data_IF_536089258967
#
_entry.id   IF_536089258967
#
_cell.length_a   1.000
_cell.length_b   1.000
_cell.length_c   1.000
_cell.angle_alpha   90.00
_cell.angle_beta   90.00
_cell.angle_gamma   90.00
#
_symmetry.space_group_name_H-M   'P 1'
#
loop_
_entity.id
_entity.type
_entity.pdbx_description
1 polymer ?
#
# COMPACT_ATOMS: atom_id res chain seq x y z
N UNK A 1 -36.63 -7.47 -26.90
CA UNK A 1 -35.69 -8.56 -26.35
C UNK A 1 -35.50 -8.28 -24.88
N UNK A 2 -35.52 -9.16 -24.32
CA UNK A 2 -35.44 -9.55 -22.80
C UNK A 2 -34.09 -9.53 -22.16
N UNK A 3 -33.55 -8.41 -21.15
CA UNK A 3 -32.44 -7.60 -20.69
C UNK A 3 -32.74 -9.30 -19.94
N UNK A 4 -31.53 -10.02 -20.50
CA UNK A 4 -31.08 -11.18 -19.30
C UNK A 4 -30.41 -10.49 -17.95
N UNK A 5 -31.11 -10.98 -16.79
CA UNK A 5 -30.69 -10.72 -15.45
C UNK A 5 -29.10 -11.17 -15.24
N UNK A 6 -28.58 -9.71 -15.12
CA UNK A 6 -26.93 -10.11 -14.51
C UNK A 6 -26.97 -10.77 -13.29
N UNK A 7 -25.97 -12.03 -13.74
CA UNK A 7 -26.39 -12.50 -12.17
C UNK A 7 -25.90 -12.12 -11.07
N UNK A 8 -26.28 -12.11 -10.11
CA UNK A 8 -25.82 -11.79 -8.80
C UNK A 8 -24.41 -12.44 -8.74
N UNK A 9 -23.16 -12.29 -9.39
CA UNK A 9 -21.75 -13.32 -9.00
C UNK A 9 -21.37 -12.81 -7.19
N UNK A 10 -21.89 -13.67 -6.86
CA UNK A 10 -21.34 -13.79 -5.57
C UNK A 10 -19.79 -13.68 -5.53
N UNK A 11 -19.28 -12.25 -4.98
CA UNK A 11 -17.54 -12.63 -5.13
C UNK A 11 -17.08 -13.55 -4.92
N UNK A 12 -15.86 -14.12 -5.28
CA UNK A 12 -15.28 -15.03 -5.03
C UNK A 12 -14.48 -14.58 -3.77
N UNK A 13 -14.92 -15.81 -2.93
CA UNK A 13 -13.85 -15.41 -1.44
C UNK A 13 -13.10 -16.25 -1.14
N UNK A 14 -11.74 -16.01 -1.33
CA UNK A 14 -10.48 -17.07 -0.71
C UNK A 14 -10.44 -16.33 0.20
N UNK A 15 -9.78 -17.09 1.33
CA UNK A 15 -9.90 -17.42 3.13
C UNK A 15 -8.18 -18.32 3.06
N UNK A 16 -7.59 -17.44 3.62
CA UNK A 16 -6.30 -18.37 3.84
C UNK A 16 -5.61 -18.21 5.51
N UNK A 17 -6.01 -19.37 6.52
CA UNK A 17 -5.79 -19.15 7.87
C UNK A 17 -3.95 -19.72 7.97
N UNK A 18 -3.30 -19.35 8.57
CA UNK A 18 -1.72 -19.56 8.83
C UNK A 18 -1.26 -19.43 10.13
N UNK A 19 -1.03 -20.66 10.74
CA UNK A 19 -0.56 -20.46 12.60
C UNK A 19 -1.49 -21.23 12.90
N UNK A 20 -1.46 -21.22 14.30
CA UNK A 20 -2.54 -21.68 15.64
C UNK A 20 -3.81 -20.37 15.81
N UNK A 21 -4.65 -20.71 14.69
CA UNK A 21 -5.42 -19.90 15.25
C UNK A 21 -6.91 -20.00 16.08
N UNK A 22 -7.85 -19.39 16.72
CA UNK A 22 -9.27 -19.56 16.98
C UNK A 22 -9.51 -20.29 16.69
N UNK A 23 -10.85 -20.93 16.99
CA UNK A 23 -11.50 -21.34 15.53
C UNK A 23 -12.75 -20.70 15.29
N UNK A 24 -13.10 -20.62 14.22
CA UNK A 24 -14.13 -19.60 13.78
C UNK A 24 -13.76 -18.66 13.39
N UNK A 25 -12.44 -17.87 13.55
CA UNK A 25 -12.11 -16.48 12.90
C UNK A 25 -12.51 -16.75 11.54
N UNK A 26 -11.82 -17.43 10.75
CA UNK A 26 -12.12 -17.62 9.78
C UNK A 26 -13.33 -17.16 8.55
N UNK A 27 -14.57 -17.85 9.38
CA UNK A 27 -16.03 -17.46 9.07
C UNK A 27 -16.28 -15.86 9.91
N UNK A 28 -15.54 -15.80 11.08
CA UNK A 28 -16.06 -14.26 11.21
C UNK A 28 -15.50 -13.11 10.08
N UNK A 29 -14.03 -13.75 9.89
CA UNK A 29 -13.40 -12.69 9.03
C UNK A 29 -14.54 -12.27 7.92
N UNK A 30 -14.50 -13.85 7.15
CA UNK A 30 -15.50 -13.41 6.04
C UNK A 30 -16.88 -12.58 6.51
N UNK A 31 -17.59 -13.40 7.49
CA UNK A 31 -18.85 -12.29 7.67
C UNK A 31 -18.48 -10.61 7.90
N UNK A 32 -17.89 -10.58 8.54
CA UNK A 32 -17.64 -9.47 8.40
C UNK A 32 -16.61 -8.44 7.43
N UNK A 33 -16.35 -8.70 6.13
CA UNK A 33 -15.77 -8.43 5.07
C UNK A 33 -17.31 -8.54 4.17
N UNK A 34 -18.20 -9.60 4.45
CA UNK A 34 -19.67 -9.59 3.08
C UNK A 34 -20.41 -8.65 3.40
N UNK A 35 -20.50 -8.36 4.74
CA UNK A 35 -21.29 -7.43 5.50
C UNK A 35 -20.72 -5.78 4.95
N UNK A 36 -19.99 -5.74 5.52
CA UNK A 36 -18.96 -4.24 4.31
C UNK A 36 -19.37 -4.43 3.24
N UNK A 37 -19.03 -5.45 2.32
CA UNK A 37 -19.21 -5.46 0.77
C UNK A 37 -20.90 -5.43 0.29
N UNK A 38 -21.73 -5.81 1.27
CA UNK A 38 -23.38 -5.34 1.11
C UNK A 38 -23.45 -3.87 0.80
N UNK A 39 -22.63 -3.00 1.30
CA UNK A 39 -23.11 -1.48 1.19
C UNK A 39 -22.11 -0.70 0.04
N UNK A 40 -21.90 -1.86 -0.72
CA UNK A 40 -20.93 -1.15 -1.76
C UNK A 40 -21.93 -1.22 -2.95
N UNK A 41 -22.24 -0.30 -3.98
CA UNK A 41 -22.73 -0.42 -4.65
C UNK A 41 -22.06 -0.77 -6.13
N UNK A 42 -20.93 -0.96 -6.25
CA UNK A 42 -20.08 -1.17 -7.84
C UNK A 42 -20.37 -2.73 -7.35
N UNK A 43 -20.06 -3.96 -8.78
CA UNK A 43 -19.77 -5.31 -8.46
C UNK A 43 -18.56 -5.58 -7.53
N UNK A 44 -18.25 -6.62 -6.78
CA UNK A 44 -16.97 -7.08 -6.02
C UNK A 44 -16.94 -8.50 -6.89
N UNK A 45 -15.58 -8.29 -7.80
CA UNK A 45 -15.21 -8.98 -8.77
C UNK A 45 -14.14 -10.02 -7.98
N UNK A 46 -13.57 -10.00 -6.48
CA UNK A 46 -12.65 -10.74 -6.17
C UNK A 46 -12.51 -10.58 -4.47
N UNK A 47 -12.38 -11.09 -3.77
CA UNK A 47 -12.27 -11.28 -2.66
C UNK A 47 -11.06 -12.15 -1.70
N UNK A 48 -9.88 -11.64 -0.99
CA UNK A 48 -8.57 -12.44 -1.06
C UNK A 48 -8.47 -12.21 0.65
N UNK A 49 -8.74 -12.94 1.48
CA UNK A 49 -8.49 -12.50 3.12
C UNK A 49 -7.63 -13.54 3.82
N UNK A 50 -6.42 -13.08 4.27
CA UNK A 50 -5.33 -13.74 4.85
C UNK A 50 -5.15 -13.50 5.86
N UNK A 51 -5.52 -14.25 7.15
CA UNK A 51 -5.14 -14.34 8.45
C UNK A 51 -4.07 -15.03 9.03
N UNK A 52 -2.97 -14.24 10.01
CA UNK A 52 -1.72 -14.98 10.28
C UNK A 52 -1.31 -14.72 12.17
N UNK A 53 -1.06 -16.00 12.51
CA UNK A 53 -0.30 -15.43 13.66
C UNK A 53 1.08 -15.73 13.82
N UNK A 54 1.56 -14.71 14.40
CA UNK A 54 3.26 -15.04 14.01
C UNK A 54 3.20 -15.63 15.49
N UNK A 55 4.39 -16.47 15.03
CA UNK A 55 4.90 -16.70 16.51
C UNK A 55 6.34 -16.41 17.04
N UNK A 56 6.69 -15.11 17.54
CA UNK A 56 7.31 -14.78 18.07
C UNK A 56 6.93 -13.89 19.10
N UNK A 57 7.42 -14.57 20.51
CA UNK A 57 6.89 -13.81 22.09
C UNK A 57 7.56 -12.65 22.07
N UNK A 58 7.90 -11.60 21.38
CA UNK A 58 8.32 -10.47 21.76
C UNK A 58 7.38 -9.32 20.60
N UNK A 59 6.51 -9.99 19.81
CA UNK A 59 5.99 -8.94 19.11
C UNK A 59 4.67 -9.01 20.05
N UNK A 60 4.29 -7.39 19.84
CA UNK A 60 2.95 -6.95 20.57
C UNK A 60 1.75 -7.26 20.11
N UNK A 61 1.80 -7.53 18.78
CA UNK A 61 0.80 -7.51 17.74
C UNK A 61 0.89 -8.52 17.50
N UNK A 62 1.01 -9.72 17.47
CA UNK A 62 0.98 -11.16 16.87
C UNK A 62 -0.02 -11.85 16.18
N UNK A 63 -1.03 -11.05 15.79
CA UNK A 63 -2.34 -11.50 14.76
C UNK A 63 -2.46 -10.52 13.70
N UNK A 64 -2.46 -11.06 12.49
CA UNK A 64 -2.37 -9.72 11.20
C UNK A 64 -3.60 -10.30 10.67
N UNK A 65 -4.27 -9.06 10.07
CA UNK A 65 -5.55 -9.62 8.94
C UNK A 65 -5.04 -8.97 7.72
N UNK A 66 -4.92 -9.61 6.66
CA UNK A 66 -4.87 -8.80 5.24
C UNK A 66 -6.17 -8.82 4.53
N UNK A 67 -6.38 -7.98 3.42
CA UNK A 67 -7.61 -8.27 2.60
C UNK A 67 -7.05 -7.24 1.09
N UNK A 68 -7.20 -8.13 0.62
CA UNK A 68 -7.51 -7.92 -0.92
C UNK A 68 -9.13 -7.87 -1.57
N UNK A 69 -9.47 -6.38 -2.29
CA UNK A 69 -10.93 -6.63 -2.96
C UNK A 69 -10.36 -6.21 -4.38
N UNK A 70 -11.12 -6.39 -5.42
CA UNK A 70 -11.33 -5.67 -6.43
C UNK A 70 -12.78 -5.66 -6.73
N UNK A 71 -13.13 -4.11 -6.72
CA UNK A 71 -14.53 -3.68 -6.89
C UNK A 71 -14.01 -2.83 -8.91
N UNK A 72 -14.97 -3.80 -9.29
CA UNK A 72 -15.24 -3.29 -10.91
C UNK A 72 -13.85 -2.92 -11.38
N UNK A 73 -12.56 -3.82 -11.41
CA UNK A 73 -11.46 -3.86 -11.91
C UNK A 73 -10.50 -2.69 -11.15
N UNK A 74 -10.64 -2.56 -9.44
CA UNK A 74 -10.63 -1.37 -9.36
C UNK A 74 -9.73 -2.08 -8.09
N UNK A 75 -8.64 -2.05 -7.36
CA UNK A 75 -7.85 -2.56 -5.95
C UNK A 75 -8.23 -1.78 -5.02
N UNK A 76 -8.41 -2.75 -3.96
CA UNK A 76 -8.41 -2.31 -2.64
C UNK A 76 -7.62 -3.53 -1.52
N UNK A 77 -7.29 -2.46 -0.85
CA UNK A 77 -6.12 -3.41 0.16
C UNK A 77 -6.29 -2.86 1.76
N UNK A 78 -6.62 -3.58 2.78
CA UNK A 78 -6.41 -3.04 3.97
C UNK A 78 -5.32 -4.06 4.52
N UNK A 79 -4.28 -4.18 5.93
CA UNK A 79 -2.99 -4.60 6.05
C UNK A 79 -3.00 -4.06 7.60
N UNK A 80 -3.97 -5.30 8.59
CA UNK A 80 -3.57 -4.87 10.26
C UNK A 80 -3.21 -5.82 10.76
N UNK A 81 -2.61 -5.72 11.94
CA UNK A 81 -1.79 -5.58 13.18
C UNK A 81 -2.81 -5.66 14.86
N UNK A 82 -2.98 -6.75 15.57
CA UNK A 82 -3.56 -6.63 16.71
C UNK A 82 -3.14 -7.34 17.67
N UNK A 83 -3.53 -7.75 19.22
CA UNK A 83 -3.31 -8.38 20.18
C UNK A 83 -4.00 -9.22 20.35
N UNK A 84 -5.38 -9.34 19.20
CA UNK A 84 -6.30 -10.29 19.39
C UNK A 84 -6.68 -11.03 17.84
N UNK A 85 -7.34 -11.94 17.36
CA UNK A 85 -7.38 -12.04 16.16
C UNK A 85 -9.19 -11.70 16.27
N UNK A 86 -9.73 -11.28 16.67
CA UNK A 86 -11.39 -10.53 16.97
C UNK A 86 -10.55 -8.85 16.87
N UNK A 87 -10.20 -8.52 17.60
CA UNK A 87 -9.73 -7.19 16.94
C UNK A 87 -8.56 -7.12 15.79
N UNK A 88 -8.11 -7.92 15.14
CA UNK A 88 -7.58 -7.97 13.68
C UNK A 88 -8.83 -7.56 12.85
N UNK A 89 -9.58 -8.46 13.24
CA UNK A 89 -10.54 -8.83 12.30
C UNK A 89 -11.21 -7.54 12.01
N UNK A 90 -12.06 -6.75 13.41
CA UNK A 90 -12.49 -5.45 13.55
C UNK A 90 -11.84 -4.30 12.90
N UNK A 91 -10.28 -4.21 12.96
CA UNK A 91 -9.22 -3.32 12.27
C UNK A 91 -9.79 -3.81 10.78
N UNK A 92 -9.07 -4.31 10.35
CA UNK A 92 -9.76 -4.80 8.96
C UNK A 92 -10.56 -3.96 8.16
N UNK A 93 -11.85 -4.39 8.90
CA UNK A 93 -12.95 -3.83 8.44
C UNK A 93 -12.88 -2.44 8.41
N UNK A 94 -12.56 -2.26 9.27
CA UNK A 94 -12.88 -0.47 9.62
C UNK A 94 -11.66 0.20 8.03
N UNK A 95 -10.61 -0.66 8.63
CA UNK A 95 -9.35 0.16 7.36
C UNK A 95 -10.01 -0.14 6.06
N UNK A 96 -10.91 -1.12 5.37
CA UNK A 96 -11.34 -1.68 4.22
C UNK A 96 -12.49 -0.37 4.54
N UNK A 97 -13.46 -0.61 4.84
CA UNK A 97 -14.05 1.02 4.66
C UNK A 97 -13.85 1.96 4.47
N UNK A 98 -12.80 2.74 4.79
CA UNK A 98 -12.26 3.69 4.58
C UNK A 98 -11.59 3.42 3.30
N UNK A 99 -10.74 2.57 2.64
CA UNK A 99 -10.73 2.40 1.43
C UNK A 99 -11.29 2.36 0.78
N UNK A 100 -12.55 1.83 0.70
CA UNK A 100 -13.63 1.47 0.10
C UNK A 100 -14.52 3.08 -0.12
N UNK A 101 -14.18 3.80 0.73
CA UNK A 101 -14.57 5.12 1.08
C UNK A 101 -13.83 5.88 -0.08
N UNK A 102 -12.78 5.92 0.32
CA UNK A 102 -11.78 6.63 -0.88
C UNK A 102 -11.67 6.49 -2.35
N UNK A 103 -12.00 5.20 -2.58
CA UNK A 103 -12.66 4.54 -4.20
C UNK A 103 -13.45 5.17 -4.36
N UNK A 104 -14.65 5.47 -3.71
CA UNK A 104 -15.86 5.72 -4.20
C UNK A 104 -15.21 7.24 -4.24
N UNK A 105 -15.08 8.42 -3.70
CA UNK A 105 -15.05 10.17 -3.62
C UNK A 105 -14.12 10.00 -4.85
N UNK A 106 -13.62 8.91 -5.30
CA UNK A 106 -12.26 9.11 -6.44
C UNK A 106 -12.86 8.91 -7.82
N UNK A 107 -13.70 8.20 -7.56
CA UNK A 107 -14.74 8.09 -9.02
C UNK A 107 -15.79 8.93 -8.88
N UNK A 108 -16.45 9.13 -7.84
CA UNK A 108 -17.43 10.31 -8.36
C UNK A 108 -16.77 11.52 -8.57
N UNK A 109 -15.35 12.26 -8.26
CA UNK A 109 -14.70 13.07 -8.78
C UNK A 109 -14.34 12.96 -10.27
N UNK A 110 -13.87 11.89 -10.82
CA UNK A 110 -13.71 11.41 -12.11
C UNK A 110 -14.76 11.83 -12.81
N UNK A 111 -16.22 11.26 -12.34
CA UNK A 111 -17.38 10.90 -13.27
C UNK A 111 -17.86 12.58 -13.31
N UNK A 112 -17.76 13.53 -12.53
CA UNK A 112 -18.23 14.66 -12.10
C UNK A 112 -17.81 15.61 -12.74
N UNK A 113 -16.86 15.43 -13.45
CA UNK A 113 -16.36 16.29 -14.46
C UNK A 113 -15.38 18.07 -13.92
N UNK A 114 -15.53 17.80 -12.59
CA UNK A 114 -14.56 19.24 -11.76
C UNK A 114 -14.05 18.54 -10.86
N UNK A 115 -12.61 18.69 -10.63
CA UNK A 115 -12.05 17.96 -9.36
C UNK A 115 -12.32 19.57 -8.07
N UNK A 116 -13.31 19.13 -7.75
CA UNK A 116 -13.64 20.04 -6.76
C UNK A 116 -12.55 20.38 -5.42
N UNK A 117 -11.03 21.10 -6.00
CA UNK A 117 -10.58 22.02 -4.52
C UNK A 117 -11.16 21.88 -3.34
N UNK A 118 -11.96 20.35 -3.13
CA UNK A 118 -12.93 21.05 -1.27
C UNK A 118 -11.61 20.84 -0.65
N UNK A 119 -11.33 21.97 0.14
CA UNK A 119 -10.82 21.85 1.27
C UNK A 119 -11.05 20.79 2.18
N UNK A 120 -10.88 19.22 2.35
CA UNK A 120 -11.30 18.62 3.49
C UNK A 120 -9.57 18.96 3.68
N UNK A 121 -9.84 19.19 5.04
CA UNK A 121 -8.81 18.68 6.06
C UNK A 121 -8.27 17.61 7.10
N UNK A 122 -8.11 16.65 5.32
CA UNK A 122 -7.44 15.20 5.72
C UNK A 122 -6.41 15.52 7.02
N UNK A 123 -6.51 15.75 8.02
CA UNK A 123 -5.38 15.48 9.21
C UNK A 123 -4.76 14.13 9.11
N UNK A 124 -3.83 14.24 8.28
CA UNK A 124 -2.84 13.23 7.61
C UNK A 124 -2.25 12.57 9.07
N UNK A 125 -2.30 13.15 10.15
CA UNK A 125 -1.57 12.57 11.32
C UNK A 125 -2.91 11.94 12.09
N UNK A 126 -2.01 10.91 13.01
CA UNK A 126 -2.57 10.36 13.41
C UNK A 126 -3.49 9.41 13.08
N UNK A 127 -3.06 8.71 12.09
CA UNK A 127 -4.13 7.17 12.36
C UNK A 127 -3.12 5.92 13.06
N UNK A 128 -3.56 5.63 14.29
CA UNK A 128 -2.32 4.89 14.86
C UNK A 128 -1.98 3.59 13.89
N UNK A 129 -1.19 3.78 13.09
CA UNK A 129 -0.35 2.62 12.37
C UNK A 129 -0.70 1.33 12.81
N UNK A 130 -2.05 0.66 12.96
CA UNK A 130 -1.73 -0.58 13.26
C UNK A 130 -1.32 -1.58 12.29
N UNK A 131 -0.54 -1.19 11.33
CA UNK A 131 0.05 -1.98 10.29
C UNK A 131 0.76 -2.74 11.11
N UNK A 132 1.07 -3.88 10.61
CA UNK A 132 2.27 -5.34 11.03
C UNK A 132 3.31 -4.77 11.74
N UNK A 133 3.83 -5.13 12.84
CA UNK A 133 5.28 -5.01 12.92
C UNK A 133 6.24 -5.76 12.35
N UNK A 134 7.66 -4.98 11.71
CA UNK A 134 8.54 -6.11 11.12
C UNK A 134 9.12 -6.97 11.60
N UNK A 135 9.39 -8.40 11.75
CA UNK A 135 9.61 -9.68 12.67
C UNK A 135 11.67 -9.17 12.60
N UNK A 136 11.48 -8.93 14.16
CA UNK A 136 12.82 -8.68 14.65
C UNK A 136 14.06 -9.64 13.62
N UNK A 137 14.78 -9.50 12.59
CA UNK A 137 15.79 -10.15 12.25
C UNK A 137 17.21 -9.36 12.61
N UNK A 138 18.05 -9.92 12.82
CA UNK A 138 19.48 -8.96 12.99
C UNK A 138 20.17 -8.58 11.97
N UNK A 139 20.51 -7.49 11.50
CA UNK A 139 21.29 -7.34 10.16
C UNK A 139 21.77 -7.88 9.64
N UNK A 140 23.05 -8.81 9.53
CA UNK A 140 23.36 -10.00 9.99
C UNK A 140 22.97 -11.31 8.79
N UNK A 141 21.63 -11.21 9.48
CA UNK A 141 20.63 -12.32 8.99
C UNK A 141 19.63 -11.91 7.87
N UNK A 142 19.64 -10.53 7.83
CA UNK A 142 18.61 -9.77 6.51
C UNK A 142 19.42 -10.50 5.26
N UNK A 143 18.11 -10.55 4.61
CA UNK A 143 18.72 -11.04 2.64
C UNK A 143 17.37 -10.35 2.19
N UNK A 144 17.99 -10.05 0.59
CA UNK A 144 16.89 -9.56 -0.01
C UNK A 144 15.95 -10.93 -1.23
N UNK A 145 15.18 -11.50 0.09
CA UNK A 145 14.71 -12.96 -0.68
C UNK A 145 13.25 -12.64 -1.82
N UNK A 146 13.36 -11.43 -1.90
CA UNK A 146 12.14 -11.09 -2.60
C UNK A 146 12.53 -10.37 -4.15
N UNK A 147 12.12 -10.22 -5.28
CA UNK A 147 13.02 -9.49 -6.29
C UNK A 147 11.55 -9.34 -6.94
N UNK A 148 10.96 -8.07 -6.98
CA UNK A 148 9.51 -7.42 -8.00
C UNK A 148 10.06 -7.00 -9.23
N UNK A 149 9.95 -6.99 -10.46
CA UNK A 149 9.99 -6.32 -11.26
C UNK A 149 9.00 -5.97 -12.11
N UNK A 150 8.57 -4.71 -12.43
CA UNK A 150 6.97 -4.30 -12.69
C UNK A 150 7.16 -3.08 -13.76
N UNK A 151 6.53 -3.02 -14.54
CA UNK A 151 6.05 -1.57 -15.63
C UNK A 151 5.36 -0.85 -15.00
N UNK A 152 6.54 0.46 -14.77
CA UNK A 152 5.97 1.56 -13.90
C UNK A 152 5.13 2.50 -14.58
N UNK A 153 3.68 2.27 -13.99
CA UNK A 153 2.88 3.36 -13.72
C UNK A 153 3.14 4.48 -14.39
N UNK A 154 2.90 5.27 -15.41
CA UNK A 154 2.91 6.97 -15.49
C UNK A 154 1.82 7.71 -15.40
N UNK A 155 2.20 8.72 -13.53
CA UNK A 155 0.93 8.73 -13.05
C UNK A 155 1.58 10.44 -12.78
N UNK A 156 0.45 10.95 -12.47
CA UNK A 156 0.34 12.33 -11.46
C UNK A 156 0.45 12.01 -10.06
N UNK A 157 1.42 13.28 -9.33
CA UNK A 157 1.03 12.99 -7.90
C UNK A 157 0.18 12.49 -7.04
N UNK A 158 -0.76 13.03 -8.29
CA UNK A 158 -2.21 13.11 -6.94
C UNK A 158 -2.81 11.65 -6.96
N UNK A 159 -2.63 10.72 -8.33
CA UNK A 159 -3.10 9.44 -8.97
C UNK A 159 -1.96 8.59 -8.23
N UNK A 160 -0.42 8.93 -7.85
CA UNK A 160 0.45 7.92 -6.90
C UNK A 160 0.25 8.28 -5.68
N UNK A 161 -0.90 9.07 -4.98
CA UNK A 161 -1.56 9.36 -3.73
C UNK A 161 -2.59 8.41 -3.28
N UNK A 162 -3.44 8.58 -4.47
CA UNK A 162 -4.24 7.66 -4.34
C UNK A 162 -4.21 6.16 -4.69
N UNK A 163 -3.36 5.86 -5.43
CA UNK A 163 -2.95 4.39 -5.54
C UNK A 163 -1.99 4.01 -4.12
N UNK A 164 -1.32 4.82 -3.76
CA UNK A 164 -0.46 4.60 -2.69
C UNK A 164 -1.47 4.30 -1.13
N UNK A 165 -2.75 5.15 -1.32
CA UNK A 165 -3.75 4.69 0.11
C UNK A 165 -4.53 3.79 -0.31
N UNK A 166 -5.34 3.51 -1.62
CA UNK A 166 -5.90 2.55 -1.65
C UNK A 166 -5.63 1.24 -1.60
N UNK A 167 -4.13 1.23 -1.92
CA UNK A 167 -3.37 -0.37 -1.57
C UNK A 167 -2.93 -0.51 -0.19
N UNK A 168 -3.13 0.56 0.66
CA UNK A 168 -2.52 0.72 2.05
C UNK A 168 -0.83 0.10 1.88
N UNK A 169 -0.41 1.26 0.81
CA UNK A 169 0.98 0.90 0.84
C UNK A 169 2.15 1.91 1.34
N UNK A 170 3.14 1.45 2.54
CA UNK A 170 3.63 3.13 2.82
C UNK A 170 4.57 3.53 2.26
N UNK A 171 4.29 3.75 0.64
CA UNK A 171 5.51 4.41 -0.75
C UNK A 171 4.85 3.42 -1.75
N UNK A 172 4.76 4.25 -2.81
CA UNK A 172 4.80 3.65 -4.25
C UNK A 172 5.63 4.37 -5.03
N UNK A 173 6.10 3.99 -5.82
CA UNK A 173 6.99 3.79 -7.16
C UNK A 173 6.54 3.88 -8.24
N UNK A 174 6.22 4.98 -8.67
CA UNK A 174 6.34 5.34 -10.44
C UNK A 174 6.31 6.40 -11.75
N UNK A 175 6.43 6.63 -12.73
CA UNK A 175 6.78 7.80 -13.43
C UNK A 175 6.42 8.77 -13.35
N UNK A 176 6.95 9.70 -12.59
CA UNK A 176 6.21 11.43 -12.64
C UNK A 176 5.74 11.78 -14.13
N UNK A 177 4.36 11.99 -14.44
CA UNK A 177 3.93 12.23 -15.44
C UNK A 177 4.87 13.52 -16.25
N UNK A 178 4.59 14.63 -15.13
CA UNK A 178 5.26 16.05 -15.81
C UNK A 178 6.94 15.98 -16.03
N UNK A 179 7.88 15.71 -15.22
CA UNK A 179 8.97 15.46 -15.24
C UNK A 179 9.62 14.09 -15.94
N UNK A 180 8.73 12.99 -16.09
CA UNK A 180 9.27 11.98 -16.88
C UNK A 180 10.15 11.04 -15.69
N UNK A 181 10.40 11.56 -14.55
CA UNK A 181 11.56 10.97 -13.60
C UNK A 181 10.58 9.61 -13.19
N UNK A 182 11.40 8.67 -12.63
CA UNK A 182 11.26 7.64 -11.70
C UNK A 182 10.98 8.17 -10.40
N UNK A 183 10.06 8.09 -9.64
CA UNK A 183 9.69 8.88 -8.84
C UNK A 183 8.95 8.04 -7.60
N UNK A 184 9.32 7.54 -6.11
CA UNK A 184 8.87 7.36 -4.94
C UNK A 184 8.05 8.47 -4.32
N UNK A 185 6.82 8.09 -3.97
CA UNK A 185 5.97 8.84 -3.21
C UNK A 185 5.64 8.45 -1.95
N UNK A 186 6.17 8.69 -0.64
CA UNK A 186 5.18 8.10 0.75
C UNK A 186 5.55 9.26 1.74
N UNK A 187 4.86 8.82 2.64
CA UNK A 187 4.13 9.63 4.31
C UNK A 187 5.75 9.93 4.61
N UNK A 188 5.28 11.38 5.15
CA UNK A 188 6.20 11.81 6.04
C UNK A 188 5.47 13.10 6.74
N UNK A 189 5.50 12.66 7.85
CA UNK A 189 5.11 13.41 9.35
C UNK A 189 5.83 14.88 9.54
N UNK A 190 5.32 15.82 9.93
CA UNK A 190 3.92 16.21 9.96
C UNK A 190 3.88 16.56 8.14
N UNK A 191 4.42 16.82 7.65
CA UNK A 191 4.13 17.35 6.16
C UNK A 191 3.28 16.78 4.88
N UNK A 192 2.38 15.18 5.26
CA UNK A 192 1.74 14.61 4.52
C UNK A 192 2.59 13.93 3.63
N UNK A 193 2.51 14.21 2.32
CA UNK A 193 2.98 13.04 1.71
C UNK A 193 4.93 14.09 1.24
N UNK A 194 5.42 12.90 0.94
CA UNK A 194 7.04 13.54 0.46
C UNK A 194 7.65 12.64 -0.93
N UNK A 195 7.73 13.43 -2.12
CA UNK A 195 8.45 12.83 -3.02
C UNK A 195 9.62 12.80 -3.30
N UNK A 196 10.71 11.93 -3.62
CA UNK A 196 11.93 11.59 -4.48
C UNK A 196 12.04 11.58 -5.82
N UNK A 197 12.79 11.73 -6.14
CA UNK A 197 13.15 11.48 -7.57
C UNK A 197 14.30 11.17 -8.24
N UNK A 198 14.77 10.14 -9.08
CA UNK A 198 16.22 10.15 -9.46
C UNK A 198 16.64 11.31 -10.15
N UNK A 199 16.04 12.34 -10.53
CA UNK A 199 16.68 13.75 -10.42
C UNK A 199 15.61 14.27 -10.06
N UNK A 200 16.42 15.14 -8.87
CA UNK A 200 14.87 16.24 -8.23
C UNK A 200 14.85 17.22 -9.40
N UNK A 201 13.52 17.65 -9.41
CA UNK A 201 13.11 18.73 -10.54
C UNK A 201 11.68 19.47 -9.47
N UNK A 202 12.18 19.80 -8.37
CA UNK A 202 11.16 20.62 -7.69
C UNK A 202 10.18 21.38 -8.40
N UNK A 203 10.22 22.03 -9.06
CA UNK A 203 9.76 23.61 -10.07
C UNK A 203 9.28 22.96 -10.94
N UNK A 204 8.93 21.60 -11.39
CA UNK A 204 8.44 21.21 -12.85
C UNK A 204 6.91 20.32 -12.43
N UNK A 205 7.09 19.71 -11.08
CA UNK A 205 5.65 19.13 -11.03
C UNK A 205 4.63 20.35 -11.13
N UNK A 206 3.55 19.39 -11.84
CA UNK A 206 2.25 19.99 -12.20
C UNK A 206 1.70 20.59 -10.44
N UNK A 207 0.33 21.36 -10.62
CA UNK A 207 -0.87 21.67 -10.06
C UNK A 207 -0.66 20.08 -8.96
N UNK A 208 -0.45 20.14 -7.79
CA UNK A 208 -0.91 18.86 -6.96
C UNK A 208 -2.06 18.61 -5.65
N UNK A 209 -3.03 18.07 -6.03
CA UNK A 209 -4.36 18.71 -4.51
C UNK A 209 -3.67 18.50 -3.47
N UNK A 210 -2.68 16.97 -2.87
CA UNK A 210 -2.28 16.60 -2.09
C UNK A 210 -1.31 17.63 -1.48
N UNK A 211 -1.45 17.77 0.04
CA UNK A 211 0.05 18.43 0.73
C UNK A 211 1.34 17.24 0.06
N UNK A 212 2.47 18.30 -0.54
CA UNK A 212 3.52 17.82 -0.77
C UNK A 212 4.76 18.13 -0.28
N UNK A 213 5.57 17.53 0.02
CA UNK A 213 6.98 18.13 0.12
C UNK A 213 7.96 17.54 -1.15
N UNK A 214 8.73 18.17 -1.80
CA UNK A 214 9.78 16.95 -2.61
C UNK A 214 10.82 17.57 -2.05
N UNK A 215 11.71 16.12 -2.12
CA UNK A 215 13.47 15.68 -2.14
C UNK A 215 14.03 16.66 -2.46
N UNK A 216 14.61 18.07 -2.48
CA UNK A 216 15.90 18.47 -3.20
C UNK A 216 16.83 18.00 -3.48
N UNK A 217 17.46 16.77 -2.90
CA UNK A 217 18.40 16.20 -3.45
C UNK A 217 17.89 14.96 -4.28
N UNK A 218 18.92 14.44 -5.91
CA UNK A 218 18.43 13.42 -6.24
C UNK A 218 18.55 12.54 -5.61
N UNK A 219 18.25 11.02 -6.14
CA UNK A 219 18.41 9.93 -5.20
C UNK A 219 19.73 9.04 -5.44
N UNK A 220 20.12 8.65 -4.47
CA UNK A 220 21.62 8.58 -4.46
C UNK A 220 21.59 7.27 -5.27
N UNK A 221 22.82 7.13 -6.13
CA UNK A 221 23.13 6.08 -7.26
C UNK A 221 24.09 5.23 -6.77
N UNK A 222 23.50 3.90 -6.89
CA UNK A 222 24.27 2.66 -6.36
C UNK A 222 23.50 1.25 -6.01
N UNK A 223 24.41 0.16 -6.18
CA UNK A 223 23.80 -1.01 -6.30
C UNK A 223 23.12 -1.63 -5.37
N UNK A 224 22.00 -2.76 -5.43
CA UNK A 224 21.29 -3.68 -4.31
C UNK A 224 22.26 -3.89 -3.67
N UNK A 225 23.24 -3.94 -3.17
CA UNK A 225 24.18 -4.72 -1.92
C UNK A 225 24.55 -3.49 -0.82
N UNK A 226 24.79 -2.12 -1.70
CA UNK A 226 25.25 -0.86 -1.23
C UNK A 226 23.83 -0.12 -0.85
N UNK A 227 22.76 -0.64 -1.30
CA UNK A 227 21.25 0.05 -0.43
C UNK A 227 20.70 -0.86 0.38
N UNK A 228 21.09 -2.39 0.60
CA UNK A 228 21.53 -3.22 1.94
C UNK A 228 22.07 -2.63 3.09
N UNK A 229 22.96 -2.41 2.71
CA UNK A 229 23.99 -1.68 4.14
C UNK A 229 23.42 -0.67 4.56
N UNK A 230 23.11 0.06 3.82
CA UNK A 230 22.22 1.63 4.49
C UNK A 230 20.92 1.04 4.68
N UNK A 231 20.32 0.50 4.33
CA UNK A 231 19.12 -0.50 4.95
C UNK A 231 19.31 -0.76 6.49
N UNK A 232 20.68 -1.50 6.40
CA UNK A 232 21.13 -2.24 8.10
C UNK A 232 21.55 -1.29 8.98
N UNK A 233 22.07 0.07 8.43
CA UNK A 233 22.66 0.86 9.27
C UNK A 233 21.43 2.36 9.89
N UNK A 234 20.47 2.50 8.82
CA UNK A 234 19.71 3.74 9.45
C UNK A 234 18.12 2.51 9.32
N UNK A 235 18.19 1.84 9.58
CA UNK A 235 16.90 1.12 10.49
C UNK A 235 15.63 1.87 9.43
N UNK A 236 15.75 2.50 8.12
CA UNK A 236 14.86 3.05 7.56
C UNK A 236 13.87 2.43 7.12
N UNK A 237 12.52 2.16 6.53
CA UNK A 237 11.65 0.96 6.10
C UNK A 237 11.61 0.83 4.96
N UNK A 238 12.35 1.75 4.01
CA UNK A 238 12.64 1.31 2.59
C UNK A 238 13.63 2.76 1.80
N UNK A 239 14.58 1.77 1.20
CA UNK A 239 15.71 3.43 0.35
C UNK A 239 15.04 2.89 -1.24
N UNK A 240 15.08 4.49 -1.44
CA UNK A 240 14.98 4.53 -2.78
C UNK A 240 16.14 5.04 -3.38
N UNK A 241 16.73 4.84 -4.66
CA UNK A 241 17.82 4.83 -5.08
C UNK A 241 18.27 4.30 -6.47
N UNK A 242 18.93 5.05 -7.09
CA UNK A 242 19.06 5.39 -8.84
C UNK A 242 19.93 4.01 -8.81
N UNK A 243 19.74 2.94 -9.50
CA UNK A 243 20.62 2.05 -9.70
C UNK A 243 21.84 2.43 -10.56
N UNK A 244 23.13 1.94 -10.36
CA UNK A 244 24.46 2.11 -11.05
C UNK A 244 24.50 1.66 -12.84
N UNK A 245 23.64 0.92 -12.77
CA UNK A 245 24.05 0.15 -14.35
C UNK A 245 22.64 0.26 -15.15
N UNK A 246 21.30 0.51 -14.59
CA UNK A 246 20.28 0.66 -15.40
C UNK A 246 19.89 1.97 -15.58
N UNK A 247 20.29 3.07 -14.53
CA UNK A 247 20.12 4.47 -14.19
C UNK A 247 18.48 4.66 -13.81
N UNK A 248 17.84 3.83 -13.65
CA UNK A 248 16.16 3.29 -13.24
C UNK A 248 16.48 3.57 -12.05
N UNK A 249 15.13 4.20 -11.10
CA UNK A 249 14.94 4.10 -9.57
C UNK A 249 14.39 3.10 -9.48
N UNK A 250 14.61 2.19 -8.38
CA UNK A 250 14.41 1.04 -7.58
C UNK A 250 14.29 1.28 -6.30
N UNK A 251 13.80 0.24 -5.37
CA UNK A 251 13.17 0.34 -3.72
C UNK A 251 13.22 -0.73 -2.93
N UNK A 252 14.35 -0.08 -2.46
CA UNK A 252 14.80 -1.79 -1.57
C UNK A 252 13.60 -0.87 -0.27
N UNK A 253 12.95 -2.48 0.24
CA UNK A 253 12.14 -2.35 1.41
C UNK A 253 12.08 -3.40 2.82
N UNK A 254 11.45 -2.84 3.61
CA UNK A 254 11.20 -4.51 4.65
C UNK A 254 10.37 -4.87 4.11
N UNK A 255 10.30 -5.96 4.45
CA UNK A 255 9.16 -7.12 4.69
C UNK A 255 8.87 -7.32 5.90
N UNK A 256 7.64 -8.36 6.30
CA UNK A 256 6.94 -8.27 7.74
C UNK A 256 7.39 -9.72 8.06
N UNK A 257 8.41 -10.53 7.00
CA UNK A 257 9.76 -11.58 7.83
C UNK A 257 10.67 -11.11 8.32
N UNK A 258 10.95 -9.74 8.25
CA UNK A 258 12.38 -9.12 8.39
C UNK A 258 13.23 -9.26 7.83
N UNK A 259 13.02 -9.78 6.48
CA UNK A 259 14.00 -9.73 4.98
C UNK A 259 13.30 -8.71 4.58
N UNK A 260 14.36 -8.35 3.44
CA UNK A 260 14.02 -7.36 2.59
C UNK A 260 13.27 -8.02 1.05
N UNK A 261 12.74 -6.55 0.32
CA UNK A 261 12.09 -6.90 -1.01
C UNK A 261 12.68 -5.79 -1.54
N UNK A 262 13.13 -5.99 -3.24
CA UNK A 262 13.67 -4.96 -3.84
C UNK A 262 12.77 -5.15 -4.91
N UNK A 263 12.32 -3.94 -5.17
CA UNK A 263 11.34 -3.18 -6.54
C UNK A 263 11.93 -2.77 -7.67
N UNK A 264 12.09 -3.26 -8.74
CA UNK A 264 12.82 -2.96 -9.53
C UNK A 264 11.99 -2.00 -10.91
N UNK A 265 12.25 -1.64 -11.91
CA UNK A 265 11.47 -1.23 -12.93
C UNK A 265 11.77 -2.41 -14.16
N UNK A 266 10.50 -2.52 -14.63
CA UNK A 266 10.63 -3.45 -15.89
C UNK A 266 11.62 -2.84 -17.06
N UNK A 267 12.06 -3.36 -18.03
CA UNK A 267 12.12 -2.72 -19.26
C UNK A 267 11.22 -2.14 -19.69
#
# INVERSE_FOLDING_TARGET
MATDPVASQTPEVELEAQGDLPPGMAELARNKVLTLLDEVRDPVLSVRIRLTRMHNPTTKRPFTAQANLDVNGRPARAHVAAESMPEAIDLLRDRLALQLARLRRHWEAQRGGMPTAGAHEWRHGDEPTHRPEHFPRPPEDREIIRHKSFSLARESVDEAAFEMDSMDYGFHLFTEINTGEDSVLYRAAPTGYRLAQVHSHPGKLGTTAVTLTVSPAPAPRMNSATAKRRMDELGQPFVFYTDDVTGRGNVLYHRYDGHYGLITPAE
#
